data_IF_371562568560
#
_entry.id   IF_371562568560
#
_cell.length_a   1.000
_cell.length_b   1.000
_cell.length_c   1.000
_cell.angle_alpha   90.00
_cell.angle_beta   90.00
_cell.angle_gamma   90.00
#
_symmetry.space_group_name_H-M   'P 1'
#
loop_
_entity.id
_entity.type
_entity.pdbx_description
1 polymer ?
#
# COMPACT_ATOMS: atom_id res chain seq x y z
N UNK A 1 2.27 -15.90 -53.17
CA UNK A 1 1.38 -16.63 -52.36
C UNK A 1 1.42 -16.79 -51.29
N UNK A 2 0.42 -15.53 -50.66
CA UNK A 2 0.56 -14.95 -49.70
C UNK A 2 0.13 -16.47 -48.92
N UNK A 3 0.81 -17.39 -47.69
CA UNK A 3 0.64 -18.21 -46.79
C UNK A 3 -0.58 -17.76 -46.34
N UNK A 4 -1.62 -18.01 -46.42
CA UNK A 4 -2.86 -18.13 -45.36
C UNK A 4 -3.02 -18.70 -43.76
N UNK A 5 -1.79 -19.93 -44.33
CA UNK A 5 -2.03 -20.37 -42.60
C UNK A 5 -1.47 -19.87 -41.68
N UNK A 6 -1.04 -18.48 -41.94
CA UNK A 6 -0.14 -17.39 -40.65
C UNK A 6 -1.69 -16.90 -40.06
N UNK A 7 -2.51 -16.55 -40.43
CA UNK A 7 -3.87 -15.87 -39.76
C UNK A 7 -4.46 -16.93 -39.05
N UNK A 8 -4.50 -18.23 -39.38
CA UNK A 8 -5.44 -19.30 -38.54
C UNK A 8 -4.63 -19.75 -37.06
N UNK A 9 -3.43 -19.84 -36.86
CA UNK A 9 -2.74 -19.67 -35.47
C UNK A 9 -2.84 -18.61 -34.15
N UNK A 10 -3.64 -17.51 -35.51
CA UNK A 10 -3.64 -16.37 -34.45
C UNK A 10 -5.02 -16.31 -33.82
N UNK A 11 -5.98 -17.51 -33.77
CA UNK A 11 -6.80 -17.66 -33.04
C UNK A 11 -6.52 -17.55 -31.28
N UNK A 12 -6.41 -16.34 -30.80
CA UNK A 12 -6.56 -16.40 -29.60
C UNK A 12 -5.93 -17.17 -28.70
N UNK A 13 -4.59 -17.01 -28.55
CA UNK A 13 -3.65 -17.75 -27.15
C UNK A 13 -4.69 -16.95 -25.64
N UNK A 14 -5.65 -17.19 -25.71
CA UNK A 14 -6.27 -16.92 -24.43
C UNK A 14 -5.24 -17.25 -22.82
N UNK A 15 -4.15 -16.31 -22.37
CA UNK A 15 -2.89 -16.24 -22.03
C UNK A 15 -3.96 -16.15 -20.15
N UNK A 16 -4.88 -15.32 -20.32
CA UNK A 16 -5.93 -15.77 -19.33
C UNK A 16 -6.46 -17.25 -18.41
N UNK A 17 -7.26 -17.59 -19.67
CA UNK A 17 -7.50 -18.85 -19.52
C UNK A 17 -6.29 -19.93 -19.04
N UNK A 18 -5.32 -20.28 -20.12
CA UNK A 18 -4.03 -20.79 -19.37
C UNK A 18 -3.72 -20.57 -17.63
N UNK A 19 -3.30 -19.20 -17.70
CA UNK A 19 -3.12 -18.70 -16.34
C UNK A 19 -3.99 -19.22 -15.45
N UNK A 20 -5.60 -19.45 -15.28
CA UNK A 20 -6.61 -19.70 -14.43
C UNK A 20 -6.55 -21.46 -14.50
N UNK A 21 -5.90 -21.97 -15.54
CA UNK A 21 -5.57 -23.69 -15.14
C UNK A 21 -4.66 -23.92 -14.20
N UNK A 22 -3.73 -23.20 -14.55
CA UNK A 22 -2.31 -23.21 -13.30
C UNK A 22 -2.45 -22.56 -11.77
N UNK A 23 -3.33 -21.97 -11.61
CA UNK A 23 -3.71 -21.07 -10.23
C UNK A 23 -4.73 -21.32 -10.33
N UNK A 24 -4.94 -21.78 -8.63
CA UNK A 24 -6.62 -21.58 -7.89
C UNK A 24 -7.31 -20.40 -8.57
N UNK A 25 -7.96 -20.20 -8.07
CA UNK A 25 -8.99 -19.05 -8.13
C UNK A 25 -9.13 -18.53 -6.86
N UNK A 26 -8.55 -17.24 -6.53
CA UNK A 26 -8.14 -16.60 -5.30
C UNK A 26 -9.62 -15.96 -5.29
N UNK A 27 -9.99 -16.07 -3.51
CA UNK A 27 -11.27 -15.65 -3.30
C UNK A 27 -11.04 -14.62 -2.39
N UNK A 28 -11.88 -13.56 -2.06
CA UNK A 28 -11.59 -12.76 -0.82
C UNK A 28 -11.46 -13.60 0.46
N UNK A 29 -12.08 -14.61 0.83
CA UNK A 29 -11.37 -15.13 2.10
C UNK A 29 -9.83 -15.61 2.18
N UNK A 30 -9.41 -16.26 1.23
CA UNK A 30 -8.02 -16.23 0.61
C UNK A 30 -7.16 -14.74 1.54
N UNK A 31 -7.53 -13.72 0.61
CA UNK A 31 -6.60 -12.52 0.88
C UNK A 31 -6.73 -12.06 2.12
N UNK A 32 -8.42 -12.32 3.08
CA UNK A 32 -8.11 -11.94 4.44
C UNK A 32 -7.25 -12.89 5.02
N UNK A 33 -7.32 -14.17 5.33
CA UNK A 33 -6.40 -15.13 5.62
C UNK A 33 -5.18 -14.66 5.19
N UNK A 34 -4.48 -14.24 4.22
CA UNK A 34 -3.40 -13.65 3.84
C UNK A 34 -3.20 -12.67 4.38
N UNK A 35 -4.45 -11.66 4.60
CA UNK A 35 -3.58 -10.63 5.30
C UNK A 35 -3.10 -10.69 6.87
N UNK A 36 -4.39 -12.03 7.90
CA UNK A 36 -3.74 -12.11 9.01
C UNK A 36 -2.79 -12.87 9.20
N UNK A 37 -2.86 -13.93 8.56
CA UNK A 37 -0.67 -14.52 8.29
C UNK A 37 0.35 -13.49 8.08
N UNK A 38 0.20 -12.53 7.48
CA UNK A 38 1.33 -11.82 7.29
C UNK A 38 1.47 -10.62 8.32
N UNK A 39 0.50 -10.51 8.56
CA UNK A 39 0.38 -8.73 10.07
C UNK A 39 0.88 -9.67 11.30
N UNK A 40 1.91 -9.34 11.57
CA UNK A 40 3.00 -9.33 12.76
C UNK A 40 4.44 -10.36 12.36
N UNK A 41 4.30 -10.87 11.26
CA UNK A 41 4.85 -12.11 10.93
C UNK A 41 5.93 -11.24 10.09
N UNK A 42 6.10 -11.94 8.46
CA UNK A 42 6.58 -11.07 7.52
C UNK A 42 6.19 -9.47 7.41
N UNK A 43 5.28 -9.40 7.89
CA UNK A 43 5.08 -7.58 7.97
C UNK A 43 6.56 -6.64 8.76
N UNK A 44 6.52 -7.48 10.23
CA UNK A 44 7.93 -6.14 11.08
C UNK A 44 8.78 -6.81 9.73
N UNK A 45 9.45 -7.74 9.20
CA UNK A 45 10.90 -7.63 8.82
C UNK A 45 10.74 -7.17 7.23
N UNK A 46 9.40 -6.78 6.78
CA UNK A 46 9.10 -5.88 5.42
C UNK A 46 9.28 -4.51 5.98
N UNK A 47 8.63 -4.22 7.05
CA UNK A 47 8.56 -2.75 7.41
C UNK A 47 10.35 -2.66 7.98
N UNK A 48 11.03 -3.30 8.83
CA UNK A 48 12.25 -3.13 8.92
C UNK A 48 13.12 -2.72 7.55
N UNK A 49 12.87 -3.40 6.77
CA UNK A 49 13.78 -3.67 5.17
C UNK A 49 13.19 -2.18 4.55
N UNK A 50 11.59 -1.88 4.37
CA UNK A 50 11.75 -0.17 3.72
C UNK A 50 11.89 1.03 4.72
N UNK A 51 12.14 0.43 5.95
CA UNK A 51 12.46 1.27 6.60
C UNK A 51 14.36 2.36 6.55
N UNK A 52 15.01 0.82 6.20
CA UNK A 52 16.27 0.65 5.81
C UNK A 52 17.12 1.49 4.20
N UNK A 53 15.88 0.68 3.48
CA UNK A 53 15.32 1.41 2.07
C UNK A 53 15.33 2.81 1.87
N UNK A 54 14.54 3.07 2.46
CA UNK A 54 13.77 4.92 2.51
C UNK A 54 14.71 5.43 3.48
N UNK A 55 15.84 5.10 4.09
CA UNK A 55 16.33 5.77 5.16
C UNK A 55 15.26 6.56 6.20
N UNK A 56 14.62 5.69 6.83
CA UNK A 56 13.76 6.34 7.67
C UNK A 56 12.35 7.56 7.17
N UNK A 57 12.15 7.36 6.03
CA UNK A 57 11.15 8.70 5.31
C UNK A 57 9.58 7.47 5.29
N UNK A 58 9.32 7.87 6.33
CA UNK A 58 7.77 7.57 6.78
C UNK A 58 6.75 7.76 5.70
N UNK A 59 6.56 8.81 4.82
CA UNK A 59 5.76 8.61 3.89
C UNK A 59 5.52 7.15 2.72
N UNK A 60 7.56 6.97 2.43
CA UNK A 60 7.30 6.02 1.75
C UNK A 60 7.23 4.66 2.01
N UNK A 61 7.51 4.71 3.38
CA UNK A 61 7.51 3.28 4.74
C UNK A 61 5.89 2.88 4.26
N UNK A 62 5.07 4.10 4.49
CA UNK A 62 3.71 3.86 4.53
C UNK A 62 2.84 2.86 3.44
N UNK A 63 3.49 3.87 2.31
CA UNK A 63 2.91 3.56 0.78
C UNK A 63 3.43 2.37 0.53
N UNK A 64 4.65 1.69 0.61
CA UNK A 64 5.39 0.31 0.73
C UNK A 64 4.67 -1.17 0.89
N UNK A 65 4.55 -1.17 2.46
CA UNK A 65 4.39 -2.13 3.19
C UNK A 65 2.75 -2.79 2.72
N UNK A 66 2.68 -4.07 2.46
CA UNK A 66 0.93 -4.46 2.52
C UNK A 66 0.34 -4.17 3.64
N UNK A 67 -0.80 -4.37 3.44
CA UNK A 67 -1.96 -4.27 4.32
C UNK A 67 -1.90 -2.93 5.45
N UNK A 68 -1.24 -2.15 5.11
CA UNK A 68 -0.82 -0.65 6.17
C UNK A 68 -1.55 0.52 5.62
N UNK A 69 -2.38 0.87 6.15
CA UNK A 69 -3.07 2.28 6.26
C UNK A 69 -2.96 3.20 7.08
N UNK A 70 -2.81 4.60 6.65
CA UNK A 70 -2.44 5.68 7.70
C UNK A 70 -2.62 5.55 9.26
N UNK A 71 -3.99 4.65 9.39
CA UNK A 71 -4.64 4.49 10.24
C UNK A 71 -3.30 3.81 11.35
N UNK A 72 -2.60 2.90 10.75
CA UNK A 72 -1.42 2.14 11.02
C UNK A 72 -0.26 2.69 11.72
N UNK A 73 0.03 3.66 11.22
CA UNK A 73 0.90 4.77 11.14
C UNK A 73 1.85 4.42 12.79
N UNK A 74 0.88 4.57 14.05
CA UNK A 74 1.44 4.85 14.80
C UNK A 74 2.13 3.37 15.58
N UNK A 75 1.47 1.69 15.46
CA UNK A 75 2.00 0.85 14.71
C UNK A 75 3.60 0.86 14.34
N UNK A 76 3.10 0.97 13.10
CA UNK A 76 4.48 0.94 12.16
C UNK A 76 5.72 1.52 12.89
N UNK A 77 5.23 3.18 13.63
CA UNK A 77 6.47 3.68 13.85
C UNK A 77 6.91 3.08 15.18
N UNK A 78 6.10 2.71 16.26
CA UNK A 78 6.43 1.85 17.41
C UNK A 78 7.22 0.33 17.36
N UNK A 79 7.31 -0.41 15.73
CA UNK A 79 8.04 -0.84 15.50
C UNK A 79 9.09 -0.95 15.14
N UNK A 80 9.42 0.39 14.58
CA UNK A 80 10.99 0.80 13.79
C UNK A 80 11.48 1.54 15.46
N UNK A 81 10.77 1.57 15.82
CA UNK A 81 11.49 2.69 17.48
C UNK A 81 11.97 1.53 18.23
N UNK A 82 11.56 0.27 18.24
CA UNK A 82 11.57 -0.92 18.96
C UNK A 82 12.59 -1.42 18.27
N UNK A 83 13.37 -1.59 16.99
CA UNK A 83 14.19 -2.15 16.38
C UNK A 83 15.51 -1.15 16.56
N UNK A 84 15.08 0.07 16.93
CA UNK A 84 16.09 1.80 16.82
C UNK A 84 16.75 1.04 18.44
N UNK A 85 16.11 0.92 19.78
CA UNK A 85 15.83 0.71 20.76
C UNK A 85 17.13 -0.42 21.00
N UNK A 86 16.69 -1.47 19.98
CA UNK A 86 17.14 -2.66 20.31
C UNK A 86 18.37 -2.99 19.95
N UNK A 87 18.74 -1.49 19.23
CA UNK A 87 19.89 -1.46 18.14
C UNK A 87 19.91 -2.49 16.84
N UNK A 88 19.46 -2.96 16.34
CA UNK A 88 18.97 -3.45 15.16
C UNK A 88 18.96 -2.43 14.25
N UNK A 89 18.33 -1.35 14.11
CA UNK A 89 18.23 0.03 12.92
C UNK A 89 18.99 0.86 13.31
N UNK A 90 19.43 1.54 12.79
CA UNK A 90 20.26 3.04 12.66
C UNK A 90 19.19 3.88 13.13
N UNK A 91 19.48 5.05 13.59
CA UNK A 91 18.32 5.98 14.08
C UNK A 91 18.79 7.07 12.52
N UNK A 92 17.81 6.81 11.39
CA UNK A 92 18.07 7.88 10.77
C UNK A 92 16.95 9.07 11.03
N UNK A 93 17.54 10.27 10.38
CA UNK A 93 17.48 11.47 10.76
C UNK A 93 16.29 11.72 10.38
N UNK A 94 15.57 11.59 9.43
CA UNK A 94 14.29 11.68 8.41
C UNK A 94 13.55 10.49 9.06
N UNK A 95 13.67 10.22 10.04
CA UNK A 95 12.60 9.28 11.16
C UNK A 95 12.54 10.43 12.41
N UNK A 96 13.80 10.67 13.18
CA UNK A 96 14.11 11.21 14.13
C UNK A 96 13.47 12.46 14.27
N UNK A 97 13.77 13.00 13.31
CA UNK A 97 13.58 15.04 13.15
C UNK A 97 12.27 15.03 12.25
N UNK A 98 11.54 13.78 11.94
CA UNK A 98 10.60 14.48 11.23
C UNK A 98 9.82 15.38 11.75
N UNK A 99 9.24 16.56 10.40
CA UNK A 99 8.57 17.83 11.11
C UNK A 99 6.72 17.52 11.13
N UNK A 100 6.44 17.91 11.89
CA UNK A 100 5.18 17.83 12.45
C UNK A 100 3.99 17.83 11.47
N UNK A 101 4.52 18.96 10.74
CA UNK A 101 3.60 19.31 8.93
C UNK A 101 3.34 17.59 8.70
N UNK A 102 4.69 16.77 8.39
CA UNK A 102 4.67 15.48 7.52
C UNK A 102 3.26 14.93 8.30
N UNK A 103 3.75 14.85 9.54
CA UNK A 103 2.82 14.32 10.55
C UNK A 103 1.62 14.30 10.71
N UNK A 104 1.25 15.36 10.30
CA UNK A 104 0.11 16.21 10.87
C UNK A 104 -1.03 15.69 9.50
N UNK A 105 -0.21 15.73 7.81
CA UNK A 105 -0.98 15.49 6.64
C UNK A 105 -1.10 14.37 6.87
N UNK A 106 -0.92 12.93 6.99
CA UNK A 106 -0.58 11.46 7.40
C UNK A 106 -2.07 11.39 8.20
N UNK A 107 -1.83 12.15 9.36
CA UNK A 107 -3.19 12.02 10.03
C UNK A 107 -4.32 12.64 9.39
N UNK A 108 -4.78 13.73 8.58
CA UNK A 108 -5.47 13.87 7.89
C UNK A 108 -6.11 12.84 6.78
N UNK A 109 -5.45 12.22 6.26
CA UNK A 109 -5.42 11.34 5.43
C UNK A 109 -6.57 10.16 5.77
N UNK A 110 -6.14 10.01 7.22
CA UNK A 110 -6.87 8.55 8.16
C UNK A 110 -8.20 8.89 8.24
N UNK A 111 -8.62 10.09 7.81
CA UNK A 111 -9.96 10.80 8.22
C UNK A 111 -10.71 10.80 6.51
N UNK A 112 -9.58 10.73 5.85
CA UNK A 112 -10.02 10.58 4.39
C UNK A 112 -11.04 9.22 4.09
N UNK A 113 -9.73 8.55 4.75
CA UNK A 113 -9.74 7.12 4.33
C UNK A 113 -10.99 6.16 4.70
N UNK A 114 -11.56 6.61 5.90
CA UNK A 114 -12.93 6.71 6.71
C UNK A 114 -14.11 7.01 5.92
N UNK A 115 -14.01 7.86 5.06
CA UNK A 115 -15.17 8.47 4.84
C UNK A 115 -16.44 7.55 3.57
N UNK A 116 -17.45 7.40 3.74
CA UNK A 116 -17.84 6.56 2.82
C UNK A 116 -17.55 6.67 1.33
N UNK A 117 -17.81 5.60 0.37
CA UNK A 117 -17.03 5.93 -0.84
C UNK A 117 -18.52 6.76 -1.74
N UNK A 118 -17.82 7.64 -2.04
CA UNK A 118 -19.10 8.68 -2.19
C UNK A 118 -19.19 10.16 -2.39
N UNK A 119 -18.49 10.35 -1.31
CA UNK A 119 -18.40 12.23 -1.05
C UNK A 119 -16.43 12.38 -2.17
N UNK A 120 -17.09 12.86 -3.30
CA UNK A 120 -16.08 14.04 -4.13
C UNK A 120 -15.63 15.13 -3.51
N UNK A 121 -14.55 14.78 -3.37
CA UNK A 121 -13.41 16.59 -3.06
C UNK A 121 -14.03 18.01 -4.27
N UNK A 122 -14.74 17.58 -5.48
CA UNK A 122 -15.08 18.45 -6.33
C UNK A 122 -15.91 18.96 -6.13
N UNK A 123 -16.92 18.22 -5.23
CA UNK A 123 -18.50 18.42 -4.63
C UNK A 123 -18.65 19.67 -4.05
N UNK A 124 -17.48 19.53 -2.76
CA UNK A 124 -17.01 20.74 -2.07
C UNK A 124 -16.98 21.81 -2.41
N UNK A 125 -16.08 22.37 -3.40
CA UNK A 125 -15.42 23.64 -3.96
C UNK A 125 -16.39 24.24 -5.06
N UNK A 126 -17.53 23.01 -5.29
CA UNK A 126 -18.93 23.96 -6.49
C UNK A 126 -19.73 24.45 -5.39
N UNK A 127 -19.59 23.90 -4.39
CA UNK A 127 -20.82 24.88 -3.08
C UNK A 127 -19.98 25.75 -2.39
N UNK A 128 -19.13 26.31 -2.27
CA UNK A 128 -18.64 27.46 -1.81
C UNK A 128 -18.69 27.91 -2.77
N UNK A 129 -18.61 28.03 -3.74
CA UNK A 129 -18.30 29.38 -4.76
C UNK A 129 -19.81 29.56 -5.41
N UNK A 130 -20.16 29.17 -5.47
CA UNK A 130 -22.53 29.44 -5.26
C UNK A 130 -22.99 30.23 -4.69
N UNK A 131 -22.06 30.03 -3.27
CA UNK A 131 -23.34 31.05 -2.46
C UNK A 131 -21.96 32.06 -2.27
N UNK A 132 -22.18 33.20 -3.16
CA UNK A 132 -21.80 34.88 -2.65
C UNK A 132 -23.07 35.61 -3.97
#
# INVERSE_FOLDING_TARGET
MVDEQGEVLRAKWDWQEYWRLLFKKITVSDIRDFEKSYKDSKELVDIKSAYVDFEGDMDRIMESVLYVDYADEHRVRNIIQRAIDAGELLPYKAFVKESKQKMSARKRWVGISQRPKGSSVHDELVISLSGS
#
